data_IF_721420343467
#
_entry.id   IF_721420343467
#
_cell.length_a   1.000
_cell.length_b   1.000
_cell.length_c   1.000
_cell.angle_alpha   90.00
_cell.angle_beta   90.00
_cell.angle_gamma   90.00
#
_symmetry.space_group_name_H-M   'P 1'
#
loop_
_entity.id
_entity.type
_entity.pdbx_description
1 polymer ?
#
# COMPACT_ATOMS: atom_id res chain seq x y z
N UNK A 1 8.10 -18.91 -2.82
CA UNK A 1 7.37 -18.64 -4.26
C UNK A 1 7.53 -17.31 -4.30
N UNK A 2 7.43 -16.87 -6.18
CA UNK A 2 7.77 -15.58 -6.14
C UNK A 2 6.33 -15.34 -7.51
N UNK A 3 5.86 -14.47 -7.16
CA UNK A 3 4.91 -13.30 -8.26
C UNK A 3 5.18 -12.69 -8.85
N UNK A 4 5.61 -12.88 -9.67
CA UNK A 4 5.95 -11.66 -10.71
C UNK A 4 4.88 -11.03 -11.69
N UNK A 5 4.84 -9.75 -11.50
CA UNK A 5 3.56 -8.91 -12.18
C UNK A 5 3.82 -8.01 -12.99
N UNK A 6 3.44 -7.71 -14.31
CA UNK A 6 4.10 -7.04 -15.36
C UNK A 6 2.78 -5.76 -15.62
N UNK A 7 3.66 -4.82 -16.37
CA UNK A 7 3.08 -3.82 -16.32
C UNK A 7 1.75 -3.94 -17.09
N UNK A 8 1.02 -4.69 -17.81
CA UNK A 8 -0.18 -5.00 -18.33
C UNK A 8 -1.07 -5.53 -17.03
N UNK A 9 -0.74 -5.99 -16.34
CA UNK A 9 -1.26 -6.82 -14.89
C UNK A 9 -1.44 -8.27 -15.49
N UNK A 10 -0.21 -8.83 -15.98
CA UNK A 10 0.00 -10.29 -16.41
C UNK A 10 0.95 -10.63 -15.70
N UNK A 11 0.35 -12.05 -15.02
CA UNK A 11 1.06 -12.63 -14.35
C UNK A 11 1.49 -13.92 -14.32
N UNK A 12 2.86 -14.05 -13.36
CA UNK A 12 3.63 -15.14 -13.91
C UNK A 12 4.06 -15.89 -12.15
N UNK A 13 4.21 -17.10 -11.53
CA UNK A 13 4.45 -17.81 -10.37
C UNK A 13 5.61 -18.27 -10.91
N UNK A 14 6.17 -18.14 -9.92
CA UNK A 14 7.94 -18.88 -10.06
C UNK A 14 8.20 -19.22 -8.62
N UNK A 15 9.08 -19.45 -8.02
CA UNK A 15 10.28 -19.51 -7.13
C UNK A 15 11.87 -19.17 -6.82
N UNK A 16 12.42 -18.91 -5.77
CA UNK A 16 13.37 -18.37 -5.47
C UNK A 16 14.69 -19.24 -5.95
N UNK A 17 14.54 -20.22 -6.76
CA UNK A 17 15.02 -21.07 -7.12
C UNK A 17 15.10 -21.17 -8.87
N UNK A 18 14.12 -21.61 -9.65
CA UNK A 18 13.80 -21.74 -9.99
C UNK A 18 12.51 -20.59 -11.03
N UNK A 19 13.42 -19.69 -12.02
CA UNK A 19 12.73 -18.50 -12.78
C UNK A 19 13.82 -18.28 -13.91
N UNK A 20 13.19 -17.26 -15.00
CA UNK A 20 13.46 -16.79 -16.12
C UNK A 20 14.66 -16.13 -15.62
N UNK A 21 16.13 -16.25 -16.57
CA UNK A 21 16.93 -15.59 -16.62
C UNK A 21 17.10 -14.13 -16.86
N UNK A 22 15.66 -13.89 -17.66
CA UNK A 22 15.33 -12.01 -17.52
C UNK A 22 14.98 -11.73 -16.35
N UNK A 23 14.98 -12.32 -15.17
CA UNK A 23 14.56 -11.45 -13.60
C UNK A 23 15.71 -11.69 -12.99
N UNK A 24 16.67 -12.37 -13.18
CA UNK A 24 17.53 -12.24 -12.37
C UNK A 24 18.31 -10.92 -11.51
N UNK A 25 18.14 -10.13 -12.06
CA UNK A 25 18.80 -8.68 -11.43
C UNK A 25 17.33 -8.22 -10.77
N UNK A 26 16.31 -8.27 -10.98
CA UNK A 26 15.10 -8.30 -10.24
C UNK A 26 14.81 -9.05 -8.81
N UNK A 27 14.92 -9.99 -9.29
CA UNK A 27 15.37 -11.78 -8.27
C UNK A 27 16.02 -11.00 -6.97
N UNK A 28 17.78 -10.85 -7.82
CA UNK A 28 18.85 -10.40 -6.65
C UNK A 28 18.45 -8.79 -5.82
N UNK A 29 17.59 -7.96 -5.95
CA UNK A 29 17.20 -6.56 -5.84
C UNK A 29 16.12 -7.53 -4.85
N UNK A 30 15.37 -8.16 -5.30
CA UNK A 30 14.51 -8.54 -4.07
C UNK A 30 14.93 -8.95 -2.80
N UNK A 31 16.14 -10.25 -2.96
CA UNK A 31 16.52 -10.43 -1.49
C UNK A 31 17.66 -9.57 -1.09
N UNK A 32 17.98 -8.44 -1.63
CA UNK A 32 19.21 -7.32 -0.66
C UNK A 32 17.73 -6.58 0.02
N UNK A 33 16.79 -6.42 -0.50
CA UNK A 33 15.41 -5.42 0.26
C UNK A 33 14.83 -6.53 1.46
N UNK A 34 14.74 -7.59 0.73
CA UNK A 34 14.26 -8.64 1.94
C UNK A 34 15.00 -8.30 3.17
N UNK A 35 16.77 -8.72 2.90
CA UNK A 35 17.61 -8.85 4.18
C UNK A 35 17.72 -7.69 5.00
N UNK A 36 18.13 -6.34 3.87
CA UNK A 36 17.94 -5.35 4.76
C UNK A 36 16.94 -5.17 5.53
N UNK A 37 15.67 -5.51 5.23
CA UNK A 37 14.43 -5.11 5.99
C UNK A 37 13.99 -5.90 7.31
N UNK A 38 14.43 -7.33 7.16
CA UNK A 38 14.92 -8.23 8.30
C UNK A 38 15.92 -7.62 9.47
N UNK A 39 17.01 -7.09 8.91
CA UNK A 39 17.83 -6.94 10.03
C UNK A 39 17.90 -5.20 10.56
N UNK A 40 17.18 -3.99 10.00
CA UNK A 40 17.37 -3.08 10.42
C UNK A 40 15.90 -2.49 10.38
N UNK A 41 14.75 -3.22 10.21
CA UNK A 41 13.55 -2.50 10.50
C UNK A 41 12.30 -3.38 11.16
N UNK A 42 11.86 -2.58 12.58
CA UNK A 42 10.88 -2.75 12.95
C UNK A 42 9.38 -3.26 12.27
N UNK A 43 8.95 -4.24 12.59
CA UNK A 43 7.86 -4.70 12.33
C UNK A 43 6.55 -4.03 13.01
N UNK A 44 6.05 -3.08 12.04
CA UNK A 44 5.15 -2.02 12.22
C UNK A 44 3.21 -3.16 12.72
N UNK A 45 3.02 -3.66 13.73
CA UNK A 45 1.41 -4.59 13.67
C UNK A 45 2.30 -5.79 14.12
N UNK A 46 3.52 -6.12 14.74
CA UNK A 46 3.73 -6.87 15.55
C UNK A 46 2.91 -7.90 16.08
N UNK A 47 2.55 -6.99 17.37
CA UNK A 47 1.10 -7.38 18.15
C UNK A 47 0.15 -8.03 17.84
N UNK A 48 -0.34 -7.37 16.64
CA UNK A 48 -1.82 -8.27 15.90
C UNK A 48 -1.42 -9.67 15.30
N UNK A 49 -2.44 -10.19 16.27
CA UNK A 49 -2.83 -11.51 15.50
C UNK A 49 -3.46 -11.69 13.84
N UNK A 50 -3.20 -12.47 13.32
CA UNK A 50 -3.12 -12.53 11.83
C UNK A 50 -4.71 -13.48 12.11
N UNK A 51 -5.63 -12.94 10.99
CA UNK A 51 -6.72 -13.36 11.38
C UNK A 51 -7.19 -14.25 10.66
N UNK A 52 -7.99 -15.09 11.34
CA UNK A 52 -8.47 -16.67 10.33
C UNK A 52 -8.61 -16.65 9.43
N UNK A 53 -8.39 -17.30 8.24
CA UNK A 53 -8.23 -17.16 7.02
C UNK A 53 -7.29 -16.43 5.99
N UNK A 54 -6.75 -15.51 6.41
CA UNK A 54 -5.65 -14.70 6.00
C UNK A 54 -4.63 -15.80 5.61
N UNK A 55 -4.08 -17.14 5.68
CA UNK A 55 -3.69 -17.93 4.62
C UNK A 55 -4.40 -18.42 3.40
N UNK A 56 -5.68 -18.27 3.52
CA UNK A 56 -5.96 -18.86 1.98
C UNK A 56 -6.28 -17.51 1.04
N UNK A 57 -6.24 -16.35 1.86
CA UNK A 57 -6.38 -15.07 1.11
C UNK A 57 -5.32 -14.92 -0.24
N UNK A 58 -5.49 -14.37 -1.17
CA UNK A 58 -3.96 -13.95 -2.63
C UNK A 58 -3.70 -12.93 -1.89
N UNK A 59 -2.27 -12.79 -1.27
CA UNK A 59 -1.27 -12.08 -1.22
C UNK A 59 -1.48 -10.22 -1.74
N UNK A 60 -2.19 -9.69 -1.49
CA UNK A 60 -1.87 -8.00 -1.98
C UNK A 60 -0.34 -7.64 -2.39
N UNK A 61 -0.35 -7.14 -3.56
CA UNK A 61 0.80 -6.39 -3.99
C UNK A 61 0.50 -4.78 -3.61
N UNK A 62 1.70 -4.20 -4.04
CA UNK A 62 1.61 -2.84 -3.58
C UNK A 62 1.72 -1.88 -5.32
N UNK A 63 0.35 -1.27 -5.22
CA UNK A 63 -0.28 -1.09 -6.78
C UNK A 63 0.19 0.24 -7.13
N UNK A 64 0.56 1.07 -6.11
CA UNK A 64 0.68 2.92 -6.17
C UNK A 64 1.27 2.93 -4.68
N UNK A 65 2.46 3.90 -5.22
CA UNK A 65 2.85 4.52 -3.36
C UNK A 65 3.78 5.93 -4.10
N UNK A 66 3.20 6.92 -3.01
CA UNK A 66 4.16 8.11 -3.38
C UNK A 66 4.59 8.51 -1.93
N UNK A 67 5.29 9.52 -1.41
CA UNK A 67 5.23 10.76 -0.66
C UNK A 67 5.07 11.55 -0.74
N UNK A 68 4.43 12.29 0.49
CA UNK A 68 4.60 13.84 0.62
C UNK A 68 5.33 14.35 1.66
N UNK A 69 5.72 15.69 2.01
CA UNK A 69 6.56 16.43 3.10
C UNK A 69 6.24 15.32 4.46
N UNK A 70 5.08 14.84 5.35
CA UNK A 70 4.38 14.76 6.03
C UNK A 70 4.02 13.11 5.99
N UNK A 71 4.27 12.15 5.14
CA UNK A 71 3.83 10.73 5.00
C UNK A 71 4.32 10.56 3.38
N UNK A 72 4.48 8.69 3.99
CA UNK A 72 3.85 7.89 2.91
C UNK A 72 2.81 7.26 2.37
N UNK A 73 2.20 7.33 1.61
CA UNK A 73 0.79 6.56 1.01
C UNK A 73 1.18 5.28 0.25
N UNK A 74 0.76 4.17 0.92
CA UNK A 74 1.20 3.19 -0.03
C UNK A 74 -0.74 2.45 -0.44
N UNK A 75 -0.84 2.19 -1.73
CA UNK A 75 -1.90 2.07 -2.11
C UNK A 75 -2.02 0.77 -2.75
N UNK A 76 -2.41 -0.48 -1.74
CA UNK A 76 -2.40 -2.14 -2.31
C UNK A 76 -2.97 -2.75 -3.39
N UNK A 77 -2.89 -3.77 -3.89
CA UNK A 77 -3.98 -4.11 -5.11
C UNK A 77 -5.52 -4.63 -4.35
N UNK A 78 -5.76 -4.93 -2.95
CA UNK A 78 -7.16 -5.27 -2.59
C UNK A 78 -7.33 -4.11 -1.91
N UNK A 79 -7.35 -2.95 -2.59
CA UNK A 79 -7.75 -1.76 -2.48
C UNK A 79 -7.52 -1.11 -0.65
N UNK A 80 -6.57 -1.43 -0.07
CA UNK A 80 -6.12 -1.17 1.12
C UNK A 80 -4.92 0.20 1.14
N UNK A 81 -5.91 1.65 1.24
CA UNK A 81 -4.68 2.17 1.92
C UNK A 81 -3.92 2.55 3.41
N UNK A 82 -2.95 2.44 2.94
CA UNK A 82 -2.27 2.36 4.34
C UNK A 82 -1.28 3.70 4.15
N UNK A 83 -1.17 4.64 5.35
CA UNK A 83 -0.45 6.26 5.13
C UNK A 83 0.61 5.99 6.84
N UNK A 84 1.57 6.44 6.31
CA UNK A 84 2.30 6.48 7.36
C UNK A 84 3.30 7.72 7.66
N UNK A 85 2.92 8.20 8.89
CA UNK A 85 3.39 9.66 9.27
C UNK A 85 4.71 10.31 9.71
N UNK A 86 5.49 10.62 9.04
CA UNK A 86 6.91 10.69 9.79
C UNK A 86 7.23 11.34 10.98
N UNK A 87 6.44 12.34 11.21
CA UNK A 87 6.61 12.87 12.64
C UNK A 87 6.52 12.55 13.85
N UNK A 88 5.31 11.67 13.56
CA UNK A 88 4.82 11.15 14.83
C UNK A 88 4.64 9.78 14.70
N UNK A 89 5.30 9.45 13.63
CA UNK A 89 5.28 7.43 13.73
C UNK A 89 3.56 7.01 13.89
N UNK A 90 2.51 7.52 13.41
CA UNK A 90 1.60 7.28 13.39
C UNK A 90 0.88 6.52 12.24
N UNK A 91 -0.30 5.90 12.22
CA UNK A 91 -0.75 5.27 10.91
C UNK A 91 -2.23 5.09 11.17
N UNK A 92 -2.85 5.10 9.62
CA UNK A 92 -3.52 4.66 9.31
C UNK A 92 -4.05 3.76 8.29
N UNK A 93 -4.66 2.65 8.69
CA UNK A 93 -4.91 1.86 7.51
C UNK A 93 -6.63 2.08 6.89
N UNK A 94 -6.52 2.47 6.21
CA UNK A 94 -8.12 2.34 5.31
C UNK A 94 -8.32 0.32 4.54
N UNK A 95 -9.78 -0.11 5.23
CA UNK A 95 -9.90 -1.30 4.44
C UNK A 95 -11.32 -0.83 3.94
N UNK A 96 -11.45 -0.49 2.03
CA UNK A 96 -12.87 -0.42 2.16
C UNK A 96 -13.83 -1.64 2.14
N UNK A 97 -13.67 -2.68 1.77
CA UNK A 97 -14.48 -3.85 1.98
C UNK A 97 -14.48 -4.12 3.26
N UNK A 98 -14.37 -3.82 4.68
CA UNK A 98 -14.61 -3.61 5.89
C UNK A 98 -15.17 -2.20 5.98
N UNK A 99 -15.19 -1.04 5.17
CA UNK A 99 -15.39 -0.20 5.37
C UNK A 99 -14.73 0.66 7.22
N UNK A 100 -13.79 0.10 7.31
CA UNK A 100 -13.06 0.44 8.61
C UNK A 100 -11.99 1.04 8.32
N UNK A 101 -10.98 1.68 9.42
CA UNK A 101 -10.01 2.24 9.40
C UNK A 101 -8.98 1.80 10.83
N UNK A 102 -7.92 1.16 10.69
CA UNK A 102 -6.89 0.63 11.59
C UNK A 102 -6.00 2.24 12.22
N UNK A 103 -6.03 2.82 13.17
CA UNK A 103 -5.43 3.45 13.77
C UNK A 103 -4.45 2.91 14.68
N UNK A 104 -2.97 3.31 14.44
CA UNK A 104 -2.03 3.05 15.00
C UNK A 104 -1.35 4.02 15.70
N UNK A 105 -1.26 4.60 16.80
CA UNK A 105 -1.11 5.79 17.78
C UNK A 105 0.43 6.08 18.07
N UNK A 106 0.91 6.82 18.50
CA UNK A 106 2.29 6.97 18.93
C UNK A 106 2.93 6.03 20.01
N UNK A 107 1.91 5.63 21.00
CA UNK A 107 2.42 4.44 21.86
C UNK A 107 2.37 2.90 21.23
N UNK A 108 1.75 3.04 19.53
CA UNK A 108 1.83 1.86 18.78
C UNK A 108 1.00 0.71 18.91
N UNK A 109 0.00 1.27 19.80
CA UNK A 109 -1.27 0.09 19.92
C UNK A 109 -2.71 0.76 19.28
N UNK A 110 -3.29 -0.48 18.73
CA UNK A 110 -3.91 -0.72 17.84
C UNK A 110 -5.54 -0.48 18.04
N UNK A 111 -6.28 0.37 17.32
CA UNK A 111 -7.65 0.85 17.66
C UNK A 111 -8.15 0.80 16.48
N UNK A 112 -9.23 -0.24 16.02
CA UNK A 112 -10.01 -0.69 15.14
C UNK A 112 -11.18 0.08 15.12
N UNK A 113 -11.57 0.98 13.89
CA UNK A 113 -12.69 1.51 13.76
C UNK A 113 -13.56 1.46 12.88
N UNK A 114 -15.31 0.87 12.74
CA UNK A 114 -15.63 1.22 12.18
C UNK A 114 -16.08 2.65 11.63
N UNK A 115 -15.98 3.47 9.94
CA UNK A 115 -15.83 3.90 9.60
C UNK A 115 -17.47 4.87 9.67
N UNK A 116 -18.79 3.76 9.70
CA UNK A 116 -20.28 4.38 10.40
C UNK A 116 -19.65 4.81 11.80
N UNK A 117 -18.94 3.60 12.91
CA UNK A 117 -19.32 4.33 14.29
C UNK A 117 -18.46 5.77 14.29
N UNK A 118 -17.46 6.23 13.53
CA UNK A 118 -16.80 7.52 13.36
C UNK A 118 -18.26 8.23 13.25
N UNK A 119 -18.50 8.14 12.13
CA UNK A 119 -19.74 9.28 12.15
C UNK A 119 -21.05 9.09 12.92
N UNK A 120 -21.43 8.31 13.50
CA UNK A 120 -22.45 8.09 14.89
C UNK A 120 -21.70 9.15 16.07
N UNK A 121 -20.79 8.46 16.38
CA UNK A 121 -20.40 8.42 17.57
C UNK A 121 -19.24 9.29 18.06
N UNK A 122 -18.50 9.96 16.56
CA UNK A 122 -17.48 11.02 16.36
C UNK A 122 -16.16 10.00 16.99
N UNK A 123 -15.22 10.92 16.53
CA UNK A 123 -13.68 10.35 16.80
C UNK A 123 -12.89 11.40 17.54
N UNK A 124 -11.46 10.81 17.68
CA UNK A 124 -10.53 12.16 18.42
C UNK A 124 -10.13 13.17 17.46
N UNK A 125 -9.54 14.47 17.89
CA UNK A 125 -9.47 15.77 17.04
C UNK A 125 -8.64 14.70 16.54
N UNK A 126 -7.37 14.29 16.47
CA UNK A 126 -6.53 13.25 16.17
C UNK A 126 -6.49 12.67 15.11
N UNK A 127 -7.76 11.48 14.73
CA UNK A 127 -7.73 10.53 14.17
C UNK A 127 -8.80 11.38 13.07
N UNK A 128 -9.80 12.37 13.94
CA UNK A 128 -10.31 13.27 12.41
C UNK A 128 -9.41 13.78 11.36
N UNK A 129 -8.50 14.67 11.74
CA UNK A 129 -6.93 15.10 10.87
C UNK A 129 -6.71 13.93 10.34
N UNK A 130 -6.25 13.09 10.77
CA UNK A 130 -5.80 11.84 9.78
C UNK A 130 -6.50 11.62 8.72
N UNK A 131 -8.30 11.34 8.96
CA UNK A 131 -9.00 10.87 8.03
C UNK A 131 -8.73 12.24 6.89
N UNK A 132 -9.00 13.25 7.32
CA UNK A 132 -9.01 14.57 6.64
C UNK A 132 -7.89 14.50 5.57
N UNK A 133 -6.64 14.28 6.32
CA UNK A 133 -5.64 13.69 5.36
C UNK A 133 -5.72 12.68 4.34
N UNK A 134 -6.36 11.61 4.68
CA UNK A 134 -6.33 10.55 4.00
C UNK A 134 -7.08 10.75 2.83
N UNK A 135 -8.63 11.29 2.95
CA UNK A 135 -9.55 11.80 2.06
C UNK A 135 -8.98 12.51 0.84
N UNK A 136 -8.18 13.16 1.19
CA UNK A 136 -7.34 14.35 0.17
C UNK A 136 -6.37 13.22 -0.79
N UNK A 137 -5.57 12.38 0.34
CA UNK A 137 -4.57 11.05 -0.54
C UNK A 137 -5.16 10.64 -1.63
N UNK A 138 -6.76 9.88 -1.30
CA UNK A 138 -7.68 9.36 -2.03
C UNK A 138 -7.80 10.12 -3.12
N UNK A 139 -8.14 11.22 -3.03
CA UNK A 139 -8.34 11.85 -4.36
C UNK A 139 -7.43 12.55 -5.00
N UNK A 140 -6.09 12.52 -4.53
CA UNK A 140 -4.96 12.31 -5.23
C UNK A 140 -4.42 10.94 -6.19
N UNK A 141 -5.13 10.08 -5.57
CA UNK A 141 -4.92 8.83 -5.80
C UNK A 141 -5.68 8.44 -7.30
N UNK A 142 -6.70 9.29 -7.11
CA UNK A 142 -7.90 9.49 -8.14
C UNK A 142 -7.77 9.71 -9.71
N UNK A 143 -7.10 11.14 -9.48
CA UNK A 143 -7.08 11.81 -10.32
C UNK A 143 -5.52 11.54 -11.05
N UNK A 144 -4.63 10.85 -10.70
CA UNK A 144 -3.45 10.32 -10.84
C UNK A 144 -3.53 9.20 -11.76
N UNK A 145 -5.26 8.11 -11.73
CA UNK A 145 -5.45 7.16 -12.55
C UNK A 145 -5.60 8.08 -13.79
N UNK A 146 -6.66 9.47 -13.88
CA UNK A 146 -6.88 9.85 -15.41
C UNK A 146 -5.85 10.03 -16.49
N UNK A 147 -4.31 10.26 -16.16
CA UNK A 147 -3.33 10.96 -16.72
C UNK A 147 -2.47 9.98 -17.71
N UNK A 148 -3.06 8.44 -17.47
CA UNK A 148 -1.91 7.31 -18.61
C UNK A 148 -2.42 7.21 -19.89
N UNK A 149 -3.46 7.91 -20.17
CA UNK A 149 -4.32 7.23 -21.43
C UNK A 149 -3.93 7.91 -22.47
N UNK A 150 -3.19 8.80 -22.38
CA UNK A 150 -3.01 9.66 -23.98
C UNK A 150 -1.68 9.03 -24.44
N UNK A 151 -1.79 8.20 -25.04
CA UNK A 151 -0.56 8.23 -26.19
C UNK A 151 -0.73 8.98 -27.50
N UNK A 152 0.75 9.65 -27.17
CA UNK A 152 1.04 10.82 -28.39
C UNK A 152 0.39 9.99 -29.74
N UNK A 153 -0.43 9.88 -29.92
CA UNK A 153 -0.40 9.99 -32.02
C UNK A 153 1.10 10.20 -32.45
N UNK A 154 1.65 9.84 -33.39
CA UNK A 154 2.86 9.91 -33.84
C UNK A 154 2.55 10.87 -35.65
N UNK A 155 3.22 12.28 -35.26
CA UNK A 155 3.25 12.66 -36.22
C UNK A 155 4.03 12.04 -37.93
N UNK A 156 3.33 12.10 -38.73
CA UNK A 156 4.23 11.50 -40.49
C UNK A 156 5.11 12.66 -40.23
N UNK A 157 6.44 11.51 -40.71
CA UNK A 157 7.22 12.61 -41.19
C UNK A 157 6.93 13.56 -42.92
N UNK A 158 7.27 14.98 -42.68
CA UNK A 158 7.15 15.51 -44.46
C UNK A 158 9.05 16.28 -45.07
N UNK A 159 9.02 15.50 -46.10
CA UNK A 159 10.07 16.31 -46.92
C UNK A 159 11.54 15.97 -46.37
#
# INVERSE_FOLDING_TARGET
>A
NIQYIERDGTEHYHTLKVFPETLTKKVTLLKYFRNYMNEHLLKAGANMTPREGDDMTRLPFLRHWFRTRSAIVLHLSNGTLQINFFQDHTKIILCPLMQAVTYIDEKRDFHIFKLSGIEKYGCTRELASRLRYARTMVERLMTSKSGSGRVRSANPSTS
#
